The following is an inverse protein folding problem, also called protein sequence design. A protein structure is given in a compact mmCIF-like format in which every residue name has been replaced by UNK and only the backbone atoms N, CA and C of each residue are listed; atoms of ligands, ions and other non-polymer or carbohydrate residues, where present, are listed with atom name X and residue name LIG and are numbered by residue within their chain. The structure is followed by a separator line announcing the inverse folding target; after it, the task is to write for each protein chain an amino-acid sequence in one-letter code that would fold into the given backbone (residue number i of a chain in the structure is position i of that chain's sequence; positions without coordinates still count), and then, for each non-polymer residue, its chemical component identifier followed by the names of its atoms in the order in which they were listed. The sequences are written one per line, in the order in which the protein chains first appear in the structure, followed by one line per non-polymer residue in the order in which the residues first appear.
data_IF_128719529093
#
_entry.id   IF_128719529093
#
_cell.length_a   1.000
_cell.length_b   1.000
_cell.length_c   1.000
_cell.angle_alpha   90.00
_cell.angle_beta   90.00
_cell.angle_gamma   90.00
#
_symmetry.space_group_name_H-M   'P 1'
#
loop_
_entity.id
_entity.type
_entity.pdbx_description
1 polymer ?
#
# COMPACT_ATOMS: atom_id res chain seq x y z
N UNK A 1 -24.19 18.69 1.48
CA UNK A 1 -23.86 17.63 2.27
C UNK A 1 -22.68 18.26 2.75
N UNK A 2 -22.40 17.31 3.88
CA UNK A 2 -21.56 17.93 5.24
C UNK A 2 -20.47 17.55 4.78
N UNK A 3 -19.88 16.05 4.86
CA UNK A 3 -19.10 15.81 4.41
C UNK A 3 -18.31 14.72 3.50
N UNK A 4 -18.31 15.31 1.94
CA UNK A 4 -18.12 14.50 0.88
C UNK A 4 -17.01 13.39 0.75
N UNK A 5 -16.11 13.86 1.38
CA UNK A 5 -14.99 12.75 1.43
C UNK A 5 -15.42 11.50 2.29
N UNK A 6 -16.31 11.97 3.66
CA UNK A 6 -16.36 10.65 4.38
C UNK A 6 -17.61 9.64 3.86
N UNK A 7 -18.18 10.26 2.73
CA UNK A 7 -19.48 9.53 2.02
C UNK A 7 -18.58 8.76 0.79
N UNK A 8 -17.58 9.20 0.45
CA UNK A 8 -16.92 8.91 -0.80
C UNK A 8 -15.85 7.41 -0.06
N UNK A 9 -15.51 7.60 1.09
CA UNK A 9 -14.61 6.57 1.36
C UNK A 9 -15.76 5.78 2.02
N UNK A 10 -16.84 5.29 2.17
CA UNK A 10 -18.03 4.75 2.92
C UNK A 10 -18.38 3.79 1.29
N UNK A 11 -18.61 4.90 0.18
CA UNK A 11 -19.07 4.30 -1.21
C UNK A 11 -17.31 3.59 -1.43
N UNK A 12 -16.81 3.96 -0.99
CA UNK A 12 -15.46 3.30 -1.54
C UNK A 12 -14.99 1.77 -1.23
N UNK A 13 -15.42 1.50 0.12
CA UNK A 13 -15.13 0.52 1.11
C UNK A 13 -16.59 -0.96 0.44
N UNK A 14 -17.58 0.12 0.14
CA UNK A 14 -18.63 -0.96 -0.37
C UNK A 14 -18.70 -1.44 -1.30
N UNK A 15 -18.34 -0.60 -2.65
CA UNK A 15 -17.92 -1.05 -3.94
C UNK A 15 -16.09 -2.28 -3.89
N UNK A 16 -15.47 -1.87 -2.69
CA UNK A 16 -14.78 -2.71 -2.74
C UNK A 16 -14.86 -4.12 -2.54
N UNK A 17 -15.50 -3.91 -0.88
CA UNK A 17 -16.38 -5.46 -0.56
C UNK A 17 -17.14 -6.31 -1.92
N UNK A 18 -18.15 -5.51 -2.42
CA UNK A 18 -18.80 -6.02 -3.64
C UNK A 18 -18.39 -6.76 -4.62
N UNK A 19 -17.07 -5.80 -5.22
CA UNK A 19 -16.13 -6.26 -6.21
C UNK A 19 -15.58 -7.39 -5.65
N UNK A 20 -14.75 -7.85 -4.44
CA UNK A 20 -14.77 -8.88 -3.89
C UNK A 20 -15.61 -10.02 -3.92
N UNK A 21 -16.68 -10.23 -4.01
CA UNK A 21 -17.91 -11.13 -3.81
C UNK A 21 -18.34 -11.41 -5.02
N UNK A 22 -17.97 -10.80 -6.06
CA UNK A 22 -18.97 -10.69 -7.62
C UNK A 22 -17.85 -11.45 -8.18
N UNK A 23 -16.65 -11.82 -7.74
CA UNK A 23 -15.92 -12.72 -9.00
C UNK A 23 -14.78 -11.85 -9.83
N UNK A 24 -15.51 -10.47 -10.13
CA UNK A 24 -14.57 -9.76 -10.85
C UNK A 24 -13.17 -10.12 -10.77
N UNK A 25 -13.14 -9.48 -9.42
CA UNK A 25 -11.19 -9.78 -8.75
C UNK A 25 -10.37 -11.02 -9.78
N UNK A 26 -11.26 -12.27 -9.67
CA UNK A 26 -10.52 -13.42 -10.26
C UNK A 26 -10.25 -13.67 -11.63
N UNK A 27 -11.85 -12.33 -12.27
CA UNK A 27 -11.59 -12.48 -13.60
C UNK A 27 -10.18 -11.56 -14.18
N UNK A 28 -10.49 -10.99 -13.66
CA UNK A 28 -9.40 -9.62 -14.05
C UNK A 28 -7.83 -9.95 -13.40
N UNK A 29 -7.96 -10.96 -12.28
CA UNK A 29 -6.23 -11.84 -12.17
C UNK A 29 -6.33 -12.93 -13.20
N UNK A 30 -7.13 -13.52 -13.83
CA UNK A 30 -6.71 -13.63 -15.16
C UNK A 30 -6.31 -13.20 -16.32
N UNK A 31 -6.99 -12.11 -16.67
CA UNK A 31 -6.97 -11.36 -17.53
C UNK A 31 -5.62 -9.98 -17.82
N UNK A 32 -5.09 -10.11 -16.01
CA UNK A 32 -3.76 -10.01 -16.28
C UNK A 32 -2.76 -10.58 -15.91
N UNK A 33 -2.88 -11.69 -15.38
CA UNK A 33 -1.93 -13.12 -15.78
C UNK A 33 -1.30 -13.15 -17.23
N UNK A 34 -2.61 -13.48 -18.35
CA UNK A 34 -2.58 -13.38 -19.47
C UNK A 34 -1.15 -12.41 -20.25
N UNK A 35 -0.65 -11.21 -19.32
CA UNK A 35 0.01 -9.78 -19.92
C UNK A 35 1.04 -10.38 -19.39
N UNK A 36 1.66 -11.23 -18.92
CA UNK A 36 3.22 -11.85 -18.45
C UNK A 36 3.37 -10.64 -17.37
N UNK A 37 4.57 -9.99 -17.82
CA UNK A 37 5.44 -8.87 -17.65
C UNK A 37 4.78 -7.83 -17.30
N UNK A 38 3.99 -7.62 -18.23
CA UNK A 38 2.95 -5.81 -18.30
C UNK A 38 2.11 -6.12 -17.24
N UNK A 39 1.86 -7.64 -17.14
CA UNK A 39 0.99 -8.09 -15.57
C UNK A 39 1.54 -7.67 -14.95
N UNK A 40 2.63 -7.73 -14.52
CA UNK A 40 3.23 -7.80 -12.96
C UNK A 40 3.28 -6.80 -12.75
N UNK A 41 3.39 -5.43 -13.63
CA UNK A 41 3.67 -3.95 -13.58
C UNK A 41 2.22 -3.67 -12.80
N UNK A 42 1.30 -4.07 -13.43
CA UNK A 42 -0.27 -3.21 -13.21
C UNK A 42 -0.91 -3.76 -11.79
N UNK A 43 -0.32 -5.15 -11.43
CA UNK A 43 -0.69 -6.03 -10.37
C UNK A 43 0.15 -5.80 -9.42
N UNK A 44 1.15 -5.05 -10.07
CA UNK A 44 1.90 -4.82 -8.32
C UNK A 44 1.58 -3.73 -8.27
N UNK A 45 0.78 -2.38 -9.03
CA UNK A 45 0.29 -1.41 -8.35
C UNK A 45 -1.14 -1.64 -7.43
N UNK A 46 -2.02 -3.10 -7.74
CA UNK A 46 -3.00 -3.33 -6.91
C UNK A 46 -2.36 -3.97 -5.92
N UNK A 47 -0.74 -4.73 -5.68
CA UNK A 47 -0.73 -5.04 -4.68
C UNK A 47 -0.62 -4.04 -3.29
N UNK A 48 -0.05 -2.86 -3.38
CA UNK A 48 -0.11 -1.70 -2.87
C UNK A 48 -1.20 -1.18 -1.87
N UNK A 49 -2.50 -1.93 -1.98
CA UNK A 49 -4.06 -1.58 -1.54
C UNK A 49 -4.35 -3.19 -1.16
N UNK A 50 -4.54 -2.82 0.21
CA UNK A 50 -4.89 -4.30 1.63
C UNK A 50 -6.26 -4.65 0.97
N UNK A 51 -6.75 -4.71 0.00
CA UNK A 51 -7.96 -5.04 -0.30
C UNK A 51 -7.82 -6.05 -1.82
N UNK A 52 -6.76 -5.59 -2.30
CA UNK A 52 -6.19 -6.17 -3.42
C UNK A 52 -5.05 -7.14 -3.62
N UNK A 53 -4.37 -7.03 -2.35
CA UNK A 53 -3.17 -7.44 -2.06
C UNK A 53 -3.47 -8.90 -2.16
N UNK A 54 -4.25 -9.62 -1.89
CA UNK A 54 -4.85 -11.26 -1.99
C UNK A 54 -5.05 -11.51 -3.06
N UNK A 55 -5.51 -10.75 -4.29
CA UNK A 55 -5.67 -10.64 -5.77
C UNK A 55 -4.31 -10.76 -6.41
N UNK A 56 -3.72 -10.28 -5.79
CA UNK A 56 -2.55 -9.30 -7.15
C UNK A 56 -1.71 -11.09 -6.36
N UNK A 57 -1.41 -10.97 -4.94
CA UNK A 57 -0.90 -12.30 -4.66
C UNK A 57 -0.77 -13.36 -5.51
N UNK A 58 -1.85 -13.65 -5.66
CA UNK A 58 -2.57 -14.83 -6.56
C UNK A 58 -1.96 -14.65 -7.73
N UNK A 59 -1.89 -14.08 -8.18
CA UNK A 59 -1.80 -13.17 -9.52
C UNK A 59 0.24 -13.38 -9.79
N UNK A 60 0.68 -13.09 -9.07
CA UNK A 60 2.06 -13.33 -9.06
C UNK A 60 2.31 -14.53 -8.86
N UNK A 61 1.84 -15.41 -8.02
CA UNK A 61 2.30 -17.02 -7.70
C UNK A 61 1.50 -17.34 -9.46
N UNK A 62 0.82 -17.43 -10.33
CA UNK A 62 0.71 -17.74 -11.28
C UNK A 62 1.19 -17.20 -12.20
N UNK A 63 1.90 -16.26 -12.28
CA UNK A 63 2.99 -15.72 -13.30
C UNK A 63 4.61 -16.05 -12.82
N UNK A 64 4.45 -16.64 -11.65
CA UNK A 64 5.68 -17.00 -11.38
C UNK A 64 5.97 -18.21 -11.65
N UNK A 65 4.79 -19.14 -11.94
CA UNK A 65 4.79 -20.79 -12.34
C UNK A 65 5.36 -20.90 -14.16
N UNK A 66 4.61 -19.53 -15.41
CA UNK A 66 5.64 -19.16 -16.59
C UNK A 66 6.59 -18.47 -17.00
N UNK A 67 6.81 -17.52 -15.86
CA UNK A 67 7.45 -16.65 -16.07
C UNK A 67 8.68 -16.41 -14.95
N UNK A 68 9.74 -15.41 -15.30
CA UNK A 68 11.12 -15.12 -14.53
C UNK A 68 10.88 -14.65 -12.60
N UNK A 69 10.51 -14.99 -11.69
CA UNK A 69 10.32 -14.32 -10.92
C UNK A 69 11.42 -13.31 -10.03
N UNK A 70 12.08 -13.04 -11.16
CA UNK A 70 13.39 -12.19 -10.74
C UNK A 70 12.75 -10.89 -11.36
N UNK A 71 12.18 -11.41 -12.51
CA UNK A 71 11.64 -9.72 -13.50
C UNK A 71 9.94 -9.40 -12.78
N UNK A 72 9.26 -10.78 -12.38
CA UNK A 72 8.29 -10.18 -11.84
C UNK A 72 8.25 -9.67 -10.66
N UNK A 73 9.29 -9.98 -10.09
CA UNK A 73 9.53 -9.17 -8.84
C UNK A 73 10.50 -7.75 -9.11
N UNK A 74 10.85 -7.23 -9.85
CA UNK A 74 11.47 -6.08 -10.24
C UNK A 74 10.14 -5.07 -11.08
N UNK A 75 9.51 -5.56 -12.02
CA UNK A 75 8.22 -4.76 -12.42
C UNK A 75 7.53 -4.83 -11.40
N UNK A 76 6.75 -5.81 -10.49
CA UNK A 76 5.50 -5.61 -9.42
C UNK A 76 5.92 -4.53 -8.69
N UNK A 77 7.38 -4.85 -8.06
CA UNK A 77 7.66 -3.59 -7.00
C UNK A 77 7.70 -2.45 -7.63
N UNK A 78 8.22 -2.16 -9.26
CA UNK A 78 7.83 -0.60 -9.77
C UNK A 78 6.25 -0.40 -9.41
N UNK A 79 5.41 -1.28 -9.73
CA UNK A 79 3.90 -0.81 -10.27
C UNK A 79 3.34 -0.98 -8.49
N UNK A 80 3.96 -1.54 -7.52
CA UNK A 80 3.32 -0.99 -6.40
C UNK A 80 4.01 -0.16 -5.84
N UNK A 81 5.41 0.61 -6.07
CA UNK A 81 5.56 1.91 -5.75
C UNK A 81 4.82 3.13 -6.26
N UNK A 82 4.25 2.73 -7.43
CA UNK A 82 3.13 3.89 -8.48
C UNK A 82 2.27 3.74 -6.92
N UNK A 83 1.50 2.13 -6.29
CA UNK A 83 0.36 2.54 -6.21
C UNK A 83 0.77 3.08 -4.49
N UNK A 84 2.05 3.20 -3.79
CA UNK A 84 2.10 3.55 -2.74
C UNK A 84 2.32 5.05 -2.91
N UNK A 85 2.76 5.32 -3.99
CA UNK A 85 2.91 6.93 -4.20
C UNK A 85 1.54 7.44 -4.30
N UNK A 86 0.81 7.04 -4.73
CA UNK A 86 -0.78 7.48 -4.81
C UNK A 86 -1.13 7.84 -3.53
N UNK A 87 -0.97 6.32 -2.62
CA UNK A 87 -1.18 6.43 -1.29
C UNK A 87 -0.90 7.39 -0.86
N UNK A 88 0.46 7.35 -0.83
CA UNK A 88 0.99 8.70 -0.07
C UNK A 88 0.79 10.00 0.09
N UNK A 89 0.59 10.15 -1.69
CA UNK A 89 -0.22 11.91 -1.93
C UNK A 89 -1.71 12.28 -1.42
N UNK A 90 -2.36 10.92 -1.41
CA UNK A 90 -3.32 11.46 -0.56
C UNK A 90 -3.41 11.45 0.91
N UNK A 91 -3.11 10.43 1.67
CA UNK A 91 -2.55 10.33 3.13
C UNK A 91 -1.96 11.62 3.23
N UNK A 92 -1.09 12.36 3.21
CA UNK A 92 0.07 13.36 3.00
C UNK A 92 -0.91 14.70 3.20
N UNK A 93 -1.37 14.80 1.52
CA UNK A 93 -2.10 16.20 0.99
C UNK A 93 -3.68 16.23 1.99
N UNK A 94 -3.99 14.91 1.69
CA UNK A 94 -5.73 15.28 1.73
C UNK A 94 -6.49 14.94 3.05
N UNK A 95 -6.00 13.51 3.48
CA UNK A 95 -6.53 13.18 5.20
C UNK A 95 -5.75 14.16 6.05
N UNK A 96 -4.29 14.07 6.12
CA UNK A 96 -3.58 14.51 7.30
C UNK A 96 -4.32 15.83 7.64
N UNK A 97 -4.20 17.10 6.32
CA UNK A 97 -4.61 18.59 6.33
C UNK A 97 -5.89 18.54 6.76
N UNK A 98 -7.43 17.32 6.70
CA UNK A 98 -8.48 17.38 6.75
C UNK A 98 -8.50 17.31 8.16
N UNK A 99 -7.99 16.14 9.01
CA UNK A 99 -7.44 15.45 10.11
C UNK A 99 -7.37 16.78 11.17
N UNK A 100 -6.25 17.37 10.72
CA UNK A 100 -6.11 18.32 11.02
C UNK A 100 -6.72 19.60 11.57
N UNK A 101 -7.61 19.89 10.43
CA UNK A 101 -8.67 21.64 10.30
C UNK A 101 -9.78 20.81 11.38
N UNK A 102 -10.10 19.46 11.57
CA UNK A 102 -11.09 19.12 11.97
C UNK A 102 -10.95 19.01 13.88
N UNK A 103 -9.68 18.72 13.83
CA UNK A 103 -8.98 18.60 15.18
C UNK A 103 -9.02 19.89 15.76
N UNK A 104 -8.40 20.90 15.37
CA UNK A 104 -8.27 22.10 15.88
C UNK A 104 -9.94 22.83 16.17
N UNK A 105 -10.70 22.77 14.99
CA UNK A 105 -12.24 22.85 15.27
C UNK A 105 -13.11 22.56 16.53
N UNK A 106 -12.68 21.56 16.95
CA UNK A 106 -13.18 20.46 18.03
C UNK A 106 -12.59 20.61 19.34
N UNK A 107 -11.34 20.34 19.64
CA UNK A 107 -10.24 19.98 20.65
C UNK A 107 -9.65 21.44 21.10
N UNK A 108 -10.38 22.33 21.75
CA UNK A 108 -9.41 23.43 22.39
C UNK A 108 -8.70 22.87 23.89
N UNK A 109 -9.13 21.75 24.22
CA UNK A 109 -8.75 21.01 25.44
C UNK A 109 -7.82 20.26 25.49
N UNK A 110 -7.48 19.60 24.74
CA UNK A 110 -6.39 18.74 25.05
C UNK A 110 -4.82 19.36 24.30
N UNK A 111 -4.15 19.08 25.30
CA UNK A 111 -2.66 19.80 25.60
C UNK A 111 -2.15 19.06 24.61
N UNK A 112 -1.15 19.71 23.24
CA UNK A 112 -0.85 19.27 22.34
C UNK A 112 0.45 18.83 22.90
N UNK A 113 0.64 18.81 24.41
CA UNK A 113 2.20 18.45 24.50
C UNK A 113 2.49 17.40 25.36
N UNK A 114 1.50 16.74 25.35
CA UNK A 114 1.79 15.21 26.22
C UNK A 114 2.16 14.15 25.04
N UNK A 115 1.23 14.15 23.66
CA UNK A 115 1.48 13.39 22.26
C UNK A 115 2.60 13.50 21.77
N UNK A 116 2.51 14.97 21.55
CA UNK A 116 3.59 15.71 20.54
C UNK A 116 4.96 15.18 21.10
N UNK A 117 5.64 14.82 22.49
CA UNK A 117 6.63 15.23 23.42
C UNK A 117 7.16 13.85 23.36
N UNK A 118 6.14 12.80 23.04
CA UNK A 118 7.04 11.15 23.47
C UNK A 118 6.78 10.59 21.69
N UNK A 119 6.50 11.05 20.95
CA UNK A 119 7.04 10.85 19.45
C UNK A 119 7.67 11.70 18.81
N UNK A 120 8.30 12.05 19.13
CA UNK A 120 9.18 13.53 18.83
C UNK A 120 11.15 12.88 19.40
N UNK A 121 10.85 11.45 20.00
CA UNK A 121 12.06 11.14 20.60
C UNK A 121 12.99 10.31 19.35
N UNK A 122 14.14 10.67 19.09
CA UNK A 122 14.80 9.96 18.11
C UNK A 122 14.91 8.30 18.02
N UNK A 123 14.64 7.39 19.01
CA UNK A 123 14.01 6.77 19.17
C UNK A 123 12.42 5.84 18.57
N UNK A 124 11.59 6.99 18.98
CA UNK A 124 10.66 6.63 18.60
C UNK A 124 10.67 6.94 16.75
N UNK A 125 11.47 7.86 16.19
CA UNK A 125 11.53 7.80 14.77
C UNK A 125 11.99 6.93 13.87
N UNK A 126 12.99 6.42 14.74
CA UNK A 126 13.50 4.90 14.34
C UNK A 126 12.73 3.77 14.25
N UNK A 127 12.38 3.36 14.86
CA UNK A 127 11.30 2.22 15.84
C UNK A 127 9.77 2.81 14.58
N UNK A 128 9.41 3.76 14.74
CA UNK A 128 8.53 4.44 13.41
C UNK A 128 8.70 4.41 12.20
N UNK A 129 9.98 4.33 11.64
CA UNK A 129 10.49 3.78 10.11
C UNK A 129 10.74 2.23 10.06
N UNK A 130 11.39 1.89 10.74
CA UNK A 130 11.22 0.37 10.98
C UNK A 130 10.42 -0.50 10.98
N UNK A 131 8.67 0.19 11.68
CA UNK A 131 7.95 -0.48 11.69
C UNK A 131 6.95 -0.54 10.32
N UNK A 132 7.40 0.74 9.70
CA UNK A 132 6.47 1.21 8.48
C UNK A 132 7.54 -0.01 7.16
N UNK A 133 8.68 -0.09 7.46
CA UNK A 133 8.77 -0.37 6.49
C UNK A 133 8.92 -2.43 6.45
N UNK A 134 8.52 -2.39 7.67
CA UNK A 134 8.26 -4.07 8.18
C UNK A 134 6.78 -4.11 7.47
N UNK A 135 5.69 -3.21 8.00
CA UNK A 135 4.69 -3.48 7.86
C UNK A 135 4.05 -3.50 5.86
N UNK A 136 5.17 -2.34 5.23
CA UNK A 136 5.18 -2.54 3.28
C UNK A 136 6.14 -3.99 3.13
N UNK A 137 6.92 -4.13 4.16
CA UNK A 137 6.93 -5.55 3.30
C UNK A 137 6.27 -6.63 3.66
N UNK A 138 5.71 -7.05 4.75
CA UNK A 138 4.79 -7.40 5.21
C UNK A 138 3.23 -8.35 4.09
N UNK A 139 2.64 -9.53 4.15
CA UNK A 139 1.46 -8.94 3.21
C UNK A 139 0.58 -8.23 4.33
N UNK A 140 1.16 -7.14 4.91
CA UNK A 140 -0.29 -6.81 5.66
C UNK A 140 -0.64 -5.26 5.16
N UNK A 141 -1.40 -4.60 5.90
CA UNK A 141 -1.86 -3.58 5.13
C UNK A 141 -0.80 -2.41 5.02
N UNK A 142 -0.20 -2.25 3.73
CA UNK A 142 0.84 -1.05 2.95
C UNK A 142 0.54 0.20 3.61
N UNK A 143 -0.75 0.35 3.36
CA UNK A 143 -1.18 1.90 3.70
C UNK A 143 -0.88 2.06 4.98
N UNK A 144 -1.00 1.28 5.94
CA UNK A 144 -0.15 1.85 7.32
C UNK A 144 1.14 2.20 7.63
N UNK A 145 2.09 1.88 6.43
CA UNK A 145 3.30 1.50 6.52
C UNK A 145 3.33 2.99 5.71
N UNK A 146 2.93 3.26 4.71
CA UNK A 146 3.07 4.09 3.63
C UNK A 146 2.38 5.46 4.80
N UNK A 147 1.41 5.42 5.56
CA UNK A 147 1.08 6.49 6.34
C UNK A 147 1.82 6.87 7.49
N UNK A 148 2.49 5.72 7.98
CA UNK A 148 3.33 5.90 8.91
C UNK A 148 4.53 7.12 8.49
N UNK A 149 5.11 7.01 7.26
CA UNK A 149 5.75 7.26 6.08
C UNK A 149 5.33 9.09 5.89
N UNK A 150 3.98 8.72 5.35
CA UNK A 150 3.66 10.20 4.93
C UNK A 150 3.65 11.44 6.65
N UNK A 151 3.33 10.47 7.60
CA UNK A 151 3.19 10.89 8.99
C UNK A 151 4.77 11.94 9.39
N UNK A 152 5.64 11.02 9.01
CA UNK A 152 7.24 11.21 8.99
C UNK A 152 7.56 12.33 8.43
N UNK A 153 6.89 12.71 6.95
CA UNK A 153 7.50 13.65 6.18
C UNK A 153 8.40 13.34 5.07
N UNK A 154 8.29 11.52 4.87
CA UNK A 154 9.51 10.96 4.07
C UNK A 154 9.48 11.82 2.64
N UNK A 155 10.26 12.00 2.27
CA UNK A 155 10.40 12.19 0.69
C UNK A 155 10.21 11.02 -0.63
N UNK A 156 9.30 11.51 -1.00
CA UNK A 156 8.66 11.05 -2.55
C UNK A 156 9.62 10.25 -3.17
N UNK A 157 11.12 11.00 -2.98
CA UNK A 157 12.50 10.51 -3.74
C UNK A 157 12.55 9.13 -2.76
N UNK A 158 12.41 9.08 -1.68
CA UNK A 158 13.34 8.16 -0.57
C UNK A 158 12.27 6.92 -0.83
N UNK A 159 10.80 7.14 -0.60
CA UNK A 159 10.08 6.45 -0.49
C UNK A 159 9.84 5.60 -2.10
N UNK A 160 9.51 6.01 -3.50
CA UNK A 160 9.86 5.32 -4.30
C UNK A 160 10.82 3.86 -4.54
N UNK A 161 12.14 4.19 -4.08
CA UNK A 161 13.28 3.20 -4.41
C UNK A 161 12.83 2.25 -2.90
N UNK A 162 12.21 2.55 -1.92
CA UNK A 162 12.37 2.02 -0.13
C UNK A 162 10.97 0.97 -0.71
N UNK A 163 9.97 1.20 -1.35
CA UNK A 163 8.66 0.73 -1.49
C UNK A 163 8.90 -0.57 -2.99
N UNK A 164 9.61 0.04 -3.47
CA UNK A 164 9.92 -0.89 -4.78
C UNK A 164 10.41 -1.84 -4.63
N UNK A 165 11.83 -1.63 -3.51
CA UNK A 165 12.80 -3.07 -3.52
C UNK A 165 11.89 -3.93 -2.02
N UNK A 166 10.67 -3.51 -1.05
CA UNK A 166 10.29 -3.58 0.29
C UNK A 166 8.86 -4.78 -0.85
N UNK A 167 7.89 -4.24 -1.43
CA UNK A 167 7.12 -4.68 -2.28
C UNK A 167 7.91 -5.73 -3.21
N UNK A 168 9.02 -5.47 -3.77
CA UNK A 168 9.56 -6.33 -4.85
C UNK A 168 10.19 -7.99 -4.45
N UNK A 169 10.85 -7.58 -2.95
CA UNK A 169 10.87 -9.02 -2.45
C UNK A 169 10.12 -9.44 -2.07
N UNK A 170 8.78 -8.86 -1.44
CA UNK A 170 7.80 -9.42 -1.23
C UNK A 170 7.02 -10.19 -2.61
N UNK A 171 6.90 -9.72 -3.33
CA UNK A 171 6.61 -10.68 -4.76
C UNK A 171 7.89 -11.38 -5.17
N UNK A 172 8.73 -11.05 -4.64
CA UNK A 172 9.99 -12.28 -5.29
C UNK A 172 9.42 -13.74 -4.64
N UNK A 173 9.34 -13.67 -3.12
CA UNK A 173 8.58 -15.11 -2.57
C UNK A 173 7.45 -15.54 -2.95
N UNK A 174 6.92 -14.67 -3.52
CA UNK A 174 5.50 -15.43 -4.02
C UNK A 174 5.29 -15.71 -5.58
N UNK A 175 6.27 -15.19 -5.95
CA UNK A 175 6.53 -15.37 -7.57
C UNK A 175 7.46 -16.79 -7.28
N UNK A 176 9.05 -16.72 -6.80
CA UNK A 176 9.29 -18.23 -6.35
C UNK A 176 9.15 -19.32 -5.94
N UNK A 177 7.56 -19.15 -5.16
CA UNK A 177 7.03 -19.96 -4.72
C UNK A 177 6.25 -20.93 -5.79
N UNK A 178 5.32 -19.96 -6.27
CA UNK A 178 4.69 -20.44 -7.67
C UNK A 178 5.96 -21.06 -8.60
N UNK A 179 7.19 -20.53 -8.86
CA UNK A 179 8.15 -21.14 -9.85
C UNK A 179 8.52 -22.36 -9.15
N UNK A 180 8.45 -22.50 -7.75
CA UNK A 180 9.15 -24.23 -6.89
C UNK A 180 8.40 -24.75 -6.89
N UNK A 181 6.57 -24.71 -6.79
CA UNK A 181 5.39 -25.77 -6.86
C UNK A 181 5.03 -26.54 -8.49
N UNK A 182 5.42 -25.83 -9.34
CA UNK A 182 5.06 -25.62 -10.72
C UNK A 182 5.77 -26.94 -11.62
#
# INVERSE_FOLDING_TARGET
MKYPNLLLFTIAVFIAVFLAWSGILEFLAGALGTLGYLGALFVGMLFAFSFTAPLAAVTFYFLGEFHNPFLIALLGGVGAAFGDFAIFGFLKNRLFTELEELWERHNHAFRKDFVTHLFHTRLFHGLGLFLAGVLILSPLPDELGVAIFAYYNLKPQQLLPLSAALNGLGIFFIAAFGSAVS
#
